data_IF_337137855160
#
_entry.id   IF_337137855160
#
_cell.length_a   1.000
_cell.length_b   1.000
_cell.length_c   1.000
_cell.angle_alpha   90.00
_cell.angle_beta   90.00
_cell.angle_gamma   90.00
#
_symmetry.space_group_name_H-M   'P 1'
#
loop_
_entity.id
_entity.type
_entity.pdbx_description
1 polymer ?
#
# COMPACT_ATOMS: atom_id res chain seq x y z
N UNK A 1 -6.49 -35.79 -10.93
CA UNK A 1 -8.36 -35.03 -10.96
C UNK A 1 -7.74 -34.14 -10.89
N UNK A 2 -7.81 -32.98 -12.07
CA UNK A 2 -7.60 -31.56 -11.88
C UNK A 2 -8.60 -31.30 -10.97
N UNK A 3 -7.80 -30.43 -9.88
CA UNK A 3 -8.82 -29.12 -9.02
C UNK A 3 -8.79 -28.44 -9.63
N UNK A 4 -9.63 -27.85 -10.43
CA UNK A 4 -10.23 -26.58 -11.27
C UNK A 4 -10.25 -25.61 -10.15
N UNK A 5 -9.73 -24.62 -10.14
CA UNK A 5 -9.33 -23.43 -8.87
C UNK A 5 -10.95 -23.06 -8.77
N UNK A 6 -11.37 -23.43 -7.56
CA UNK A 6 -12.84 -23.04 -7.24
C UNK A 6 -13.12 -21.54 -7.54
N UNK A 7 -13.99 -21.03 -7.77
CA UNK A 7 -14.49 -19.91 -7.71
C UNK A 7 -14.53 -18.76 -6.36
N UNK A 8 -14.47 -19.59 -5.21
CA UNK A 8 -14.05 -19.13 -4.14
C UNK A 8 -12.65 -18.90 -3.88
N UNK A 9 -11.60 -19.52 -4.43
CA UNK A 9 -10.20 -19.32 -4.43
C UNK A 9 -9.90 -17.93 -5.57
N UNK A 10 -10.30 -18.32 -6.55
CA UNK A 10 -9.99 -16.94 -7.57
C UNK A 10 -10.75 -15.57 -6.84
N UNK A 11 -11.66 -15.65 -6.14
CA UNK A 11 -12.52 -14.53 -5.44
C UNK A 11 -11.26 -14.25 -4.08
N UNK A 12 -11.09 -15.04 -3.55
CA UNK A 12 -10.25 -14.76 -2.09
C UNK A 12 -8.60 -13.83 -3.43
N UNK A 13 -7.82 -14.49 -4.55
CA UNK A 13 -6.59 -14.15 -4.59
C UNK A 13 -6.80 -13.11 -5.40
N UNK A 14 -8.16 -12.79 -5.84
CA UNK A 14 -8.52 -11.45 -6.71
C UNK A 14 -8.21 -10.49 -5.70
N UNK A 15 -9.19 -10.26 -4.36
CA UNK A 15 -9.39 -9.30 -3.15
C UNK A 15 -7.62 -9.60 -2.65
N UNK A 16 -7.02 -10.09 -2.46
CA UNK A 16 -5.66 -10.51 -2.35
C UNK A 16 -4.64 -9.55 -3.07
N UNK A 17 -4.72 -9.79 -4.28
CA UNK A 17 -4.18 -9.15 -6.14
C UNK A 17 -4.58 -7.13 -5.54
N UNK A 18 -5.83 -7.08 -5.42
CA UNK A 18 -5.62 -5.62 -5.14
C UNK A 18 -4.32 -4.46 -4.42
N UNK A 19 -4.41 -5.47 -3.20
CA UNK A 19 -3.27 -4.95 -1.95
C UNK A 19 -1.76 -4.43 -3.74
N UNK A 20 -1.59 -5.79 -4.04
CA UNK A 20 -0.37 -5.09 -5.26
C UNK A 20 -0.92 -3.37 -6.21
N UNK A 21 -1.88 -3.94 -7.06
CA UNK A 21 -2.56 -3.30 -7.56
C UNK A 21 -2.71 -1.81 -7.10
N UNK A 22 -2.92 -1.58 -5.44
CA UNK A 22 -2.96 -0.32 -4.67
C UNK A 22 -1.45 0.16 -4.66
N UNK A 23 -0.48 -0.93 -4.63
CA UNK A 23 0.68 -0.22 -4.73
C UNK A 23 0.97 0.41 -5.76
N UNK A 24 1.03 -0.04 -7.00
CA UNK A 24 1.28 0.45 -8.24
C UNK A 24 0.80 1.65 -8.72
N UNK A 25 -0.78 1.64 -7.58
CA UNK A 25 -2.06 2.62 -8.35
C UNK A 25 -1.42 3.78 -7.80
N UNK A 26 -1.11 4.21 -6.19
CA UNK A 26 -0.47 4.79 -5.29
C UNK A 26 0.83 5.37 -5.71
N UNK A 27 1.58 4.66 -6.35
CA UNK A 27 2.81 5.67 -7.32
C UNK A 27 2.54 6.01 -8.60
N UNK A 28 1.41 5.85 -9.19
CA UNK A 28 1.14 6.61 -10.56
C UNK A 28 0.18 7.77 -9.85
N UNK A 29 -0.58 8.06 -8.73
CA UNK A 29 -1.14 9.19 -8.51
C UNK A 29 -0.50 10.26 -8.20
N UNK A 30 0.73 9.69 -7.23
CA UNK A 30 1.32 10.82 -6.51
C UNK A 30 2.17 11.44 -7.60
N UNK A 31 2.70 11.01 -8.58
CA UNK A 31 3.11 11.48 -9.98
C UNK A 31 2.69 12.46 -10.21
N UNK A 32 1.37 12.07 -10.79
CA UNK A 32 -0.05 12.84 -11.46
C UNK A 32 -0.66 13.77 -10.76
N UNK A 33 -0.65 13.73 -9.49
CA UNK A 33 -0.60 14.70 -8.63
C UNK A 33 -0.01 16.10 -8.31
N UNK A 34 1.21 16.07 -8.90
CA UNK A 34 2.87 16.81 -8.49
C UNK A 34 2.22 18.05 -9.04
N UNK A 35 2.10 18.14 -9.82
CA UNK A 35 1.46 20.32 -10.19
C UNK A 35 0.76 20.63 -9.39
N UNK A 36 -0.82 19.62 -8.74
CA UNK A 36 -1.14 20.27 -8.17
C UNK A 36 -0.92 20.40 -6.55
N UNK A 37 -0.43 19.32 -5.95
CA UNK A 37 0.02 19.71 -4.44
C UNK A 37 1.26 20.70 -4.36
N UNK A 38 2.32 20.80 -5.08
CA UNK A 38 3.04 21.54 -4.90
C UNK A 38 2.55 23.35 -5.22
N UNK A 39 1.51 23.51 -6.16
CA UNK A 39 1.29 24.62 -5.98
C UNK A 39 0.06 25.04 -4.96
N UNK A 40 -0.67 24.18 -4.50
CA UNK A 40 -1.62 24.06 -3.55
C UNK A 40 -0.54 24.16 -1.85
N UNK A 41 1.05 23.62 -1.79
CA UNK A 41 1.36 23.90 -0.79
C UNK A 41 2.42 24.73 -1.08
N UNK A 42 2.81 25.62 -2.09
CA UNK A 42 3.94 26.45 -2.20
C UNK A 42 4.86 26.11 -2.33
N UNK A 43 4.65 24.90 -2.98
CA UNK A 43 6.56 24.23 -2.67
C UNK A 43 7.55 24.57 -4.38
N UNK A 44 6.75 25.16 -5.76
CA UNK A 44 7.52 25.72 -6.59
C UNK A 44 9.00 26.17 -6.82
N UNK A 45 9.42 26.37 -5.52
CA UNK A 45 11.00 26.77 -5.23
C UNK A 45 11.76 26.49 -4.18
N UNK A 46 11.36 25.20 -3.24
CA UNK A 46 11.40 24.26 -2.73
C UNK A 46 11.93 22.59 -3.18
N UNK A 47 12.85 22.19 -4.24
CA UNK A 47 13.15 20.90 -4.66
C UNK A 47 13.43 20.28 -3.28
N UNK A 48 13.74 20.05 -2.67
CA UNK A 48 13.90 19.28 -1.05
C UNK A 48 12.42 19.33 -0.51
N UNK A 49 11.80 20.50 -0.27
CA UNK A 49 10.36 19.99 0.22
C UNK A 49 9.32 19.32 -1.08
N UNK A 50 9.71 18.98 -2.24
CA UNK A 50 8.96 18.36 -3.44
C UNK A 50 9.43 17.06 -3.58
N UNK A 51 10.65 17.09 -3.16
CA UNK A 51 11.46 15.42 -3.13
C UNK A 51 10.86 14.52 -1.82
N UNK A 52 10.73 15.25 -0.75
CA UNK A 52 10.32 14.67 0.18
C UNK A 52 8.56 14.64 0.59
N UNK A 53 8.23 15.19 0.01
CA UNK A 53 6.56 14.91 -0.47
C UNK A 53 6.33 14.01 -0.85
N UNK A 54 7.25 13.55 -2.41
CA UNK A 54 6.65 12.46 -3.20
C UNK A 54 7.79 11.20 -2.76
N UNK A 55 8.41 11.34 -1.98
CA UNK A 55 9.33 9.96 -1.45
C UNK A 55 9.00 9.89 0.08
N UNK A 56 8.14 10.32 0.65
CA UNK A 56 7.80 10.25 2.44
C UNK A 56 6.96 8.84 2.17
N UNK A 57 6.07 8.63 1.33
CA UNK A 57 5.39 6.95 1.23
C UNK A 57 6.16 6.06 1.00
N UNK A 58 7.35 6.30 0.33
CA UNK A 58 8.53 4.85 0.39
C UNK A 58 8.96 4.74 1.90
N UNK A 59 9.09 5.81 2.59
CA UNK A 59 9.64 5.90 3.79
C UNK A 59 8.84 4.81 4.76
N UNK A 60 7.59 4.76 4.79
CA UNK A 60 6.65 4.22 4.95
C UNK A 60 6.20 2.81 4.65
N UNK A 61 5.87 2.74 3.08
CA UNK A 61 6.71 0.99 3.03
C UNK A 61 7.72 0.62 3.28
N UNK A 62 8.82 1.12 3.17
CA UNK A 62 10.06 0.23 3.91
C UNK A 62 9.55 0.30 5.34
N UNK A 63 9.64 0.52 6.31
CA UNK A 63 9.37 0.19 7.70
C UNK A 63 7.96 -0.65 7.40
N UNK A 64 7.01 -0.92 6.86
CA UNK A 64 5.67 -1.47 6.63
C UNK A 64 6.18 -2.99 6.36
N UNK A 65 7.24 -2.76 4.85
CA UNK A 65 7.71 -4.51 4.57
C UNK A 65 8.50 -4.70 5.88
N UNK A 66 9.52 -3.83 6.70
CA UNK A 66 10.31 -4.42 7.82
C UNK A 66 9.76 -5.09 8.81
N UNK A 67 8.60 -4.39 9.28
CA UNK A 67 7.52 -5.07 9.98
C UNK A 67 6.77 -6.81 9.70
N UNK A 68 6.63 -6.01 8.76
CA UNK A 68 5.06 -7.24 8.16
C UNK A 68 6.05 -8.61 8.41
N UNK A 69 6.65 -9.26 7.99
CA UNK A 69 7.42 -10.83 8.37
C UNK A 69 7.06 -10.94 9.84
N UNK A 70 7.76 -10.38 10.77
CA UNK A 70 7.94 -10.98 11.93
C UNK A 70 5.96 -10.92 12.87
N UNK A 71 5.34 -9.64 12.04
CA UNK A 71 3.69 -9.90 12.63
C UNK A 71 3.09 -10.70 11.59
N UNK A 72 3.49 -11.08 10.75
CA UNK A 72 2.52 -11.99 10.19
C UNK A 72 2.99 -12.99 10.58
N UNK A 73 4.09 -13.88 11.39
CA UNK A 73 4.39 -14.99 11.98
C UNK A 73 3.57 -15.05 13.28
N UNK A 74 3.20 -13.75 13.66
CA UNK A 74 2.60 -14.01 15.12
C UNK A 74 1.16 -13.77 14.96
N UNK A 75 0.45 -12.77 14.12
CA UNK A 75 -0.95 -12.73 13.93
C UNK A 75 -1.85 -13.43 12.66
N UNK A 76 -1.15 -13.99 12.17
CA UNK A 76 -1.32 -14.53 10.49
C UNK A 76 -1.42 -13.06 9.78
N UNK A 77 -1.53 -13.68 7.82
CA UNK A 77 -1.35 -12.80 6.91
C UNK A 77 -3.10 -12.05 6.60
N UNK A 78 -4.17 -12.80 7.10
CA UNK A 78 -5.43 -12.26 6.83
C UNK A 78 -5.34 -11.09 7.62
N UNK A 79 -5.40 -11.38 9.22
CA UNK A 79 -6.01 -9.60 9.90
C UNK A 79 -4.62 -8.33 9.17
N UNK A 80 -3.67 -8.70 8.89
CA UNK A 80 -2.49 -8.12 8.60
C UNK A 80 -3.17 -7.04 7.32
N UNK A 81 -3.31 -8.22 6.08
CA UNK A 81 -3.91 -7.39 5.03
C UNK A 81 -5.14 -6.66 5.04
N UNK A 82 -5.58 -6.93 6.13
CA UNK A 82 -7.24 -5.92 7.03
C UNK A 82 -6.61 -4.47 7.24
N UNK A 83 -5.47 -4.52 8.04
CA UNK A 83 -4.87 -3.62 8.99
C UNK A 83 -4.66 -2.39 7.55
N UNK A 84 -3.63 -3.23 7.20
CA UNK A 84 -3.45 -2.79 5.66
C UNK A 84 -4.44 -1.66 4.81
N UNK A 85 -5.55 -2.27 4.45
CA UNK A 85 -6.37 -1.89 3.89
C UNK A 85 -7.05 -0.51 4.95
N UNK A 86 -7.07 -0.88 5.94
CA UNK A 86 -7.47 0.84 7.05
C UNK A 86 -6.47 1.73 6.79
N UNK A 87 -5.06 1.38 7.15
CA UNK A 87 -4.28 2.53 6.76
C UNK A 87 -4.22 3.23 5.90
N UNK A 88 -4.80 2.15 4.09
CA UNK A 88 -4.24 2.95 3.38
C UNK A 88 -5.88 3.81 3.12
N UNK A 89 -6.84 3.42 3.73
CA UNK A 89 -8.18 4.12 3.89
C UNK A 89 -7.90 5.97 4.26
N UNK A 90 -7.62 5.61 5.98
CA UNK A 90 -7.07 6.63 6.53
C UNK A 90 -6.05 7.52 6.21
N UNK A 91 -5.06 6.85 4.98
CA UNK A 91 -4.26 7.77 4.32
C UNK A 91 -4.83 8.59 2.98
N UNK A 92 -5.23 8.08 2.07
CA UNK A 92 -6.79 8.60 1.16
C UNK A 92 -7.34 9.63 1.84
N UNK A 93 -8.18 9.40 2.65
CA UNK A 93 -9.45 10.43 3.61
C UNK A 93 -8.23 11.62 3.61
N UNK A 94 -7.03 11.57 4.77
CA UNK A 94 -6.30 12.12 5.12
C UNK A 94 -5.58 12.96 4.30
N UNK A 95 -4.76 12.34 3.22
CA UNK A 95 -4.46 12.88 2.24
C UNK A 95 -4.97 14.14 1.68
N UNK A 96 -6.70 13.77 1.28
CA UNK A 96 -7.41 14.47 0.73
C UNK A 96 -8.24 15.96 1.83
N UNK A 97 -7.47 15.72 2.82
CA UNK A 97 -8.36 16.92 3.53
C UNK A 97 -7.24 17.60 4.33
N UNK A 98 -6.05 17.00 4.28
CA UNK A 98 -4.80 18.11 4.73
C UNK A 98 -4.49 19.32 3.93
N UNK A 99 -4.42 20.34 4.75
CA UNK A 99 -4.53 21.56 4.36
C UNK A 99 -3.13 22.47 4.76
N UNK A 100 -2.61 21.39 5.48
CA UNK A 100 -0.90 21.56 5.27
C UNK A 100 -0.04 20.13 5.11
N UNK A 101 0.90 21.21 4.57
CA UNK A 101 2.08 20.07 3.93
C UNK A 101 2.65 18.65 4.95
N UNK A 102 2.53 19.30 6.35
CA UNK A 102 3.00 18.55 7.50
C UNK A 102 1.87 16.82 7.65
N UNK A 103 0.95 17.55 7.68
CA UNK A 103 0.14 16.57 7.39
C UNK A 103 -0.16 15.53 6.69
N UNK A 104 -0.07 16.77 5.06
CA UNK A 104 0.03 15.65 3.82
C UNK A 104 0.99 14.61 4.34
N UNK A 105 2.19 15.14 4.55
CA UNK A 105 3.00 14.07 4.73
C UNK A 105 2.62 13.06 5.69
N UNK A 106 2.19 12.83 6.85
CA UNK A 106 1.94 12.08 8.15
C UNK A 106 1.23 11.02 7.19
N UNK A 107 0.11 11.12 6.75
CA UNK A 107 -1.04 10.49 6.10
C UNK A 107 -0.43 9.74 4.93
N UNK A 108 0.36 10.39 3.91
CA UNK A 108 1.31 9.68 3.19
C UNK A 108 2.15 8.71 3.75
N UNK A 109 2.76 9.08 5.03
CA UNK A 109 3.85 7.92 5.53
C UNK A 109 2.80 6.73 5.70
N UNK A 110 1.94 7.31 6.68
CA UNK A 110 0.91 6.23 7.20
C UNK A 110 0.00 5.41 5.97
N UNK A 111 -0.23 6.02 5.06
CA UNK A 111 -0.43 4.98 3.75
C UNK A 111 0.75 4.08 3.00
N UNK A 112 2.12 4.38 2.90
CA UNK A 112 3.15 3.45 2.80
C UNK A 112 3.14 2.77 3.99
N UNK A 113 3.18 2.80 5.02
CA UNK A 113 3.51 1.09 5.81
C UNK A 113 2.23 0.44 5.38
N UNK A 114 0.83 0.94 5.46
CA UNK A 114 -0.37 0.02 4.97
C UNK A 114 0.08 -0.76 3.45
N UNK A 115 0.72 -0.38 2.80
CA UNK A 115 1.26 -0.41 0.77
C UNK A 115 2.54 -1.21 1.13
N UNK A 116 2.96 -0.96 2.03
CA UNK A 116 4.64 -1.84 2.30
C UNK A 116 4.02 -3.72 3.08
N UNK A 117 2.99 -3.51 3.76
CA UNK A 117 2.54 -4.50 4.68
C UNK A 117 1.79 -5.48 3.58
N UNK A 118 0.79 -4.56 2.58
CA UNK A 118 0.05 -5.18 1.73
C UNK A 118 1.11 -5.96 0.45
N UNK A 119 2.06 -5.31 0.15
CA UNK A 119 3.11 -5.75 -1.03
C UNK A 119 3.58 -7.00 -1.08
N UNK A 120 4.03 -7.25 0.52
CA UNK A 120 4.61 -8.50 0.90
C UNK A 120 3.96 -9.41 1.38
N UNK A 121 3.14 -9.03 1.59
CA UNK A 121 1.85 -9.90 2.04
C UNK A 121 0.54 -10.55 1.32
N UNK A 122 0.10 -9.84 0.42
CA UNK A 122 -0.33 -10.05 -0.67
C UNK A 122 0.22 -11.71 -1.49
N UNK A 123 1.29 -11.40 -2.21
CA UNK A 123 1.77 -12.77 -2.71
C UNK A 123 1.97 -13.43 -2.22
N UNK A 124 2.48 -13.32 -0.48
CA UNK A 124 2.19 -14.47 0.25
C UNK A 124 1.52 -15.52 0.71
N UNK A 125 0.55 -15.03 0.91
CA UNK A 125 -1.24 -15.15 1.01
C UNK A 125 -1.42 -16.06 0.25
N UNK A 126 -1.25 -15.49 -0.99
CA UNK A 126 -2.09 -16.06 -2.31
C UNK A 126 -0.92 -17.41 -2.58
N UNK A 127 0.41 -17.69 -2.36
CA UNK A 127 1.39 -18.26 -2.87
C UNK A 127 0.74 -19.68 -1.76
N UNK A 128 0.42 -19.26 -0.25
CA UNK A 128 -0.33 -19.69 0.74
C UNK A 128 -1.58 -20.83 0.33
N UNK A 129 -2.57 -20.33 -0.28
CA UNK A 129 -3.92 -20.87 -0.25
C UNK A 129 -3.54 -21.61 -1.62
N UNK A 130 -2.80 -21.00 -2.79
CA UNK A 130 -2.72 -21.88 -4.04
C UNK A 130 -2.29 -23.05 -3.76
N UNK A 131 -3.27 -23.94 -4.76
CA UNK A 131 -2.83 -25.28 -5.56
C UNK A 131 -1.20 -25.61 -5.58
N UNK A 132 -0.38 -26.03 -5.41
CA UNK A 132 1.04 -26.54 -6.03
C UNK A 132 1.18 -26.49 -7.41
N UNK A 133 0.27 -26.53 -7.84
CA UNK A 133 0.33 -26.82 -9.93
C UNK A 133 -0.05 -25.14 -10.15
N UNK A 134 -0.76 -24.36 -9.38
CA UNK A 134 -0.48 -22.92 -9.71
C UNK A 134 -0.84 -21.68 -8.99
N UNK A 135 0.60 -22.13 -8.34
CA UNK A 135 0.86 -21.13 -7.26
C UNK A 135 1.67 -19.80 -7.95
N UNK A 136 2.37 -19.99 -8.97
CA UNK A 136 3.28 -19.24 -9.72
C UNK A 136 2.60 -18.75 -10.95
#
# INVERSE_FOLDING_TARGET
>A
MQKTATTYLLLITFVAAIGGFLFGYDWVVIGGAKPFYEAYFHLESDPALQGWAMSSAIVGSFVGVLLSGGLADRYGRKPLIYTAAILFIMSAVGTGMASELDTFIIYRILGGIGIGVASNLAPMYIAEIAPAESRG
#
